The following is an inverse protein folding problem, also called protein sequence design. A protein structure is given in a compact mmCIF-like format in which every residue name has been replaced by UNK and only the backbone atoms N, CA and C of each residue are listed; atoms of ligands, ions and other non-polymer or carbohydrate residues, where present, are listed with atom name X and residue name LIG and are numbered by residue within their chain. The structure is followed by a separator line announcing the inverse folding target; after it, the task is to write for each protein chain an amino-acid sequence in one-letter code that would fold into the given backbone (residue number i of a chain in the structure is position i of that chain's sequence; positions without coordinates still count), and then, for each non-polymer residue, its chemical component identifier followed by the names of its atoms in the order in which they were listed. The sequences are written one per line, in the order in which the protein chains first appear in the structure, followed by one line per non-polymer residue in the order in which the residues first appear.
data_IF_070076454587
#
_entry.id   IF_070076454587
#
_cell.length_a   1.000
_cell.length_b   1.000
_cell.length_c   1.000
_cell.angle_alpha   90.00
_cell.angle_beta   90.00
_cell.angle_gamma   90.00
#
_symmetry.space_group_name_H-M   'P 1'
#
loop_
_entity.id
_entity.type
_entity.pdbx_description
1 polymer ?
#
# COMPACT_ATOMS: atom_id res chain seq x y z
N UNK A 1 2.07 27.33 7.09
CA UNK A 1 1.14 26.07 7.52
C UNK A 1 1.95 25.04 6.62
N UNK A 2 2.98 24.19 7.38
CA UNK A 2 3.96 23.67 6.18
C UNK A 2 2.95 22.08 6.30
N UNK A 3 2.02 22.00 5.41
CA UNK A 3 0.88 20.47 5.60
C UNK A 3 2.35 19.60 5.22
N UNK A 4 2.56 18.67 6.10
CA UNK A 4 3.47 17.26 6.20
C UNK A 4 3.81 17.20 4.79
N UNK A 5 5.28 17.30 4.26
CA UNK A 5 5.24 16.92 3.40
C UNK A 5 6.33 15.38 3.57
N UNK A 6 5.48 14.28 3.69
CA UNK A 6 6.03 12.93 3.61
C UNK A 6 5.28 12.08 2.74
N UNK A 7 5.52 12.00 1.10
CA UNK A 7 6.03 11.64 0.64
C UNK A 7 6.13 9.67 1.20
N UNK A 8 5.01 9.54 0.85
CA UNK A 8 5.47 7.89 0.85
C UNK A 8 3.84 6.85 0.50
N UNK A 9 3.75 6.24 -0.54
CA UNK A 9 2.73 5.37 -0.68
C UNK A 9 2.59 3.95 0.11
N UNK A 10 1.77 4.47 1.36
CA UNK A 10 1.69 3.89 2.43
C UNK A 10 1.16 2.31 1.93
N UNK A 11 1.83 1.69 2.94
CA UNK A 11 2.21 0.00 3.15
C UNK A 11 1.98 -0.46 4.45
N UNK A 12 1.61 -1.84 4.75
CA UNK A 12 1.15 -2.63 5.14
C UNK A 12 2.00 -3.36 5.67
N UNK A 13 2.04 -4.12 6.64
CA UNK A 13 2.88 -4.80 7.22
C UNK A 13 2.53 -6.17 7.39
N UNK A 14 3.59 -7.36 6.72
CA UNK A 14 2.97 -8.88 6.17
C UNK A 14 2.79 -9.48 7.25
N UNK A 15 2.52 -9.38 8.78
CA UNK A 15 1.75 -9.84 9.24
C UNK A 15 0.68 -9.29 10.23
N UNK A 16 0.12 -8.44 9.60
CA UNK A 16 -1.74 -8.02 9.66
C UNK A 16 -2.20 -9.19 8.87
N UNK A 17 -3.19 -8.70 9.39
CA UNK A 17 -4.66 -9.64 8.55
C UNK A 17 -5.36 -9.00 7.59
N UNK A 18 -5.44 -9.38 6.85
CA UNK A 18 -6.65 -8.64 5.88
C UNK A 18 -8.30 -9.59 5.96
N UNK A 19 -8.91 -9.17 6.17
CA UNK A 19 -10.37 -9.81 5.77
C UNK A 19 -11.10 -10.31 4.51
N UNK A 20 -11.55 -11.26 4.61
CA UNK A 20 -11.86 -11.65 2.98
C UNK A 20 -13.49 -11.29 3.01
N UNK A 21 -14.13 -11.76 2.20
CA UNK A 21 -15.64 -11.86 2.05
C UNK A 21 -16.47 -12.82 2.77
N UNK A 22 -15.73 -13.75 2.58
CA UNK A 22 -16.16 -15.59 3.68
C UNK A 22 -16.31 -15.09 5.08
N UNK A 23 -16.04 -14.07 5.88
CA UNK A 23 -15.72 -14.11 7.13
C UNK A 23 -14.46 -14.70 7.73
N UNK A 24 -13.33 -15.06 7.07
CA UNK A 24 -11.77 -15.73 6.89
C UNK A 24 -10.67 -14.50 6.78
N UNK A 25 -9.85 -14.98 7.62
CA UNK A 25 -9.01 -14.13 7.56
C UNK A 25 -7.84 -14.69 6.89
N UNK A 26 -6.46 -13.58 6.42
CA UNK A 26 -5.17 -14.23 5.84
C UNK A 26 -4.31 -13.17 6.15
N UNK A 27 -3.11 -13.50 6.07
CA UNK A 27 -1.96 -12.53 6.67
C UNK A 27 -1.35 -11.83 5.49
N UNK A 28 -1.66 -10.65 5.49
CA UNK A 28 -1.15 -9.53 4.39
C UNK A 28 -0.14 -9.84 3.39
N UNK A 29 0.95 -10.89 3.87
CA UNK A 29 2.03 -11.74 3.06
C UNK A 29 1.67 -12.79 2.11
N UNK A 30 0.12 -13.32 2.52
CA UNK A 30 -0.76 -14.53 1.91
C UNK A 30 -1.36 -14.07 1.57
N UNK A 31 -1.97 -13.27 0.83
CA UNK A 31 -2.94 -12.42 0.05
C UNK A 31 -2.61 -12.60 -1.42
N UNK A 32 -3.40 -13.15 -2.37
CA UNK A 32 -3.11 -13.57 -3.75
C UNK A 32 -4.05 -12.72 -4.95
N UNK A 33 -3.38 -12.51 -5.84
CA UNK A 33 -4.20 -12.67 -6.95
C UNK A 33 -5.51 -13.00 -6.96
N UNK A 34 -6.64 -12.65 -7.09
CA UNK A 34 -8.02 -13.46 -7.28
C UNK A 34 -8.93 -13.59 -5.77
N UNK A 35 -8.26 -13.43 -4.77
CA UNK A 35 -9.13 -13.27 -3.32
C UNK A 35 -9.71 -12.08 -3.58
N UNK A 36 -11.14 -12.49 -2.72
CA UNK A 36 -11.55 -11.25 -2.51
C UNK A 36 -12.20 -10.55 -0.95
N UNK A 37 -11.72 -9.38 -0.83
CA UNK A 37 -11.58 -8.82 -0.03
C UNK A 37 -12.49 -7.67 0.99
N UNK A 38 -13.02 -7.88 2.30
CA UNK A 38 -14.29 -6.79 3.00
C UNK A 38 -13.16 -5.66 3.10
N UNK A 39 -14.31 -4.48 3.00
CA UNK A 39 -15.82 -4.81 3.39
C UNK A 39 -16.55 -4.52 1.92
N UNK A 40 -16.32 -4.61 0.70
CA UNK A 40 -17.22 -4.48 -0.60
C UNK A 40 -16.80 -5.27 -1.42
N UNK A 41 -16.14 -6.21 -1.20
CA UNK A 41 -16.16 -7.49 -1.77
C UNK A 41 -14.99 -7.12 -3.41
N UNK A 42 -14.16 -6.16 -3.20
CA UNK A 42 -13.17 -6.01 -4.53
C UNK A 42 -12.23 -7.15 -4.77
N UNK A 43 -11.96 -7.48 -5.71
CA UNK A 43 -10.76 -8.80 -6.03
C UNK A 43 -9.34 -8.10 -6.08
N UNK A 44 -8.62 -8.93 -5.65
CA UNK A 44 -7.46 -8.49 -5.46
C UNK A 44 -6.62 -8.59 -7.22
N UNK A 45 -6.85 -7.63 -7.67
CA UNK A 45 -5.35 -7.62 -9.33
C UNK A 45 -4.45 -8.06 -9.30
N UNK A 46 -3.80 -7.07 -8.34
CA UNK A 46 -2.14 -7.23 -7.86
C UNK A 46 -1.31 -7.29 -6.18
N UNK A 47 -0.71 -7.92 -6.14
CA UNK A 47 -0.59 -7.73 -4.68
C UNK A 47 1.08 -7.09 -4.98
N UNK A 48 1.21 -6.00 -4.25
CA UNK A 48 2.77 -5.32 -4.71
C UNK A 48 3.43 -5.75 -3.33
N UNK A 49 4.54 -5.92 -3.34
CA UNK A 49 5.31 -6.26 -2.56
C UNK A 49 6.82 -5.25 -2.71
N UNK A 50 6.83 -4.85 -1.69
CA UNK A 50 8.14 -3.44 -1.69
C UNK A 50 8.95 -3.70 -0.97
N UNK A 51 10.52 -4.43 -0.90
CA UNK A 51 11.92 -4.87 -0.39
C UNK A 51 12.35 -3.78 0.47
N UNK A 52 11.94 -3.74 1.52
CA UNK A 52 12.74 -3.26 2.68
C UNK A 52 14.08 -3.07 2.89
N UNK A 53 14.78 -1.87 2.66
CA UNK A 53 16.05 -1.79 2.84
C UNK A 53 16.61 -2.40 4.50
N UNK A 54 18.05 -2.96 4.44
CA UNK A 54 18.37 -3.75 5.78
C UNK A 54 17.24 -4.57 6.44
N UNK A 55 16.18 -5.08 5.81
CA UNK A 55 15.33 -5.59 6.29
C UNK A 55 14.95 -5.17 7.64
N UNK A 56 14.24 -3.88 7.23
CA UNK A 56 13.83 -2.73 8.12
C UNK A 56 12.66 -1.59 7.63
N UNK A 57 11.71 -1.40 8.35
CA UNK A 57 10.80 -0.47 8.07
C UNK A 57 10.31 0.40 8.98
N UNK A 58 10.06 1.34 8.91
CA UNK A 58 9.67 2.34 9.88
C UNK A 58 7.82 2.33 10.50
N UNK A 59 7.13 2.19 11.02
CA UNK A 59 5.90 1.80 11.14
C UNK A 59 5.30 2.59 12.52
N UNK A 60 4.22 2.24 12.12
CA UNK A 60 3.21 3.21 13.74
C UNK A 60 2.28 1.66 13.97
N UNK A 61 2.22 1.81 15.32
CA UNK A 61 1.04 0.93 15.90
C UNK A 61 -0.45 1.26 15.90
N UNK A 62 -1.46 1.08 15.75
CA UNK A 62 -3.01 1.51 15.45
C UNK A 62 -3.82 1.00 16.35
N UNK A 63 -5.07 1.53 16.34
CA UNK A 63 -6.38 0.37 17.04
C UNK A 63 -6.04 -1.16 16.46
N UNK A 64 -6.79 -1.93 16.85
CA UNK A 64 -6.69 -3.17 16.56
C UNK A 64 -5.37 -3.87 16.32
N UNK A 65 -3.84 -3.08 16.65
CA UNK A 65 -3.27 -3.94 17.04
C UNK A 65 -2.68 -3.70 14.94
N UNK A 66 -3.36 -2.66 14.41
CA UNK A 66 -2.71 -2.47 13.16
C UNK A 66 -1.83 -2.02 13.01
N UNK A 67 -0.14 -2.78 12.34
CA UNK A 67 1.10 -2.26 12.06
C UNK A 67 0.88 -2.01 10.50
N UNK A 68 1.46 -0.47 10.47
CA UNK A 68 1.17 -0.10 9.01
C UNK A 68 1.93 1.25 9.13
N UNK A 69 2.94 2.06 7.31
CA UNK A 69 3.37 2.92 7.59
C UNK A 69 2.69 3.82 8.28
N UNK A 70 3.86 5.24 8.86
CA UNK A 70 2.90 6.12 8.98
C UNK A 70 2.04 7.21 8.38
N UNK A 71 1.91 7.08 7.15
CA UNK A 71 1.36 7.67 6.08
C UNK A 71 0.02 7.04 5.37
N UNK A 72 -0.08 5.99 5.56
CA UNK A 72 -0.67 4.81 4.83
C UNK A 72 -2.37 5.85 5.67
N UNK A 73 -3.25 6.19 4.74
CA UNK A 73 -5.16 6.54 5.24
C UNK A 73 -5.36 5.51 5.64
N UNK A 74 -5.76 5.35 6.95
CA UNK A 74 -6.93 4.66 7.67
C UNK A 74 -8.22 5.34 7.72
N UNK A 75 -9.29 4.45 7.62
CA UNK A 75 -10.42 4.75 8.06
C UNK A 75 -11.23 4.83 9.74
N UNK A 76 -11.28 5.74 10.43
CA UNK A 76 -11.88 5.33 11.80
C UNK A 76 -13.18 6.22 12.20
N UNK A 77 -13.94 5.76 12.64
CA UNK A 77 -15.11 6.39 12.67
C UNK A 77 -15.85 7.82 11.77
N UNK A 78 -15.64 6.86 10.62
CA UNK A 78 -15.57 6.84 9.06
C UNK A 78 -15.31 8.33 8.74
N UNK A 79 -14.15 8.63 9.07
CA UNK A 79 -12.90 9.83 9.19
C UNK A 79 -11.64 9.07 8.19
N UNK A 80 -11.18 9.58 7.46
CA UNK A 80 -9.77 9.18 6.86
C UNK A 80 -9.11 9.82 7.90
N UNK A 81 -8.17 9.26 8.04
CA UNK A 81 -7.23 9.76 9.40
C UNK A 81 -5.58 9.07 9.00
N UNK A 82 -4.48 10.19 9.00
CA UNK A 82 -3.32 9.64 8.72
C UNK A 82 -2.67 8.66 10.25
N UNK A 83 -2.17 7.67 10.14
CA UNK A 83 -1.55 6.78 11.41
C UNK A 83 -0.89 8.11 12.28
N UNK A 84 0.02 8.87 11.61
CA UNK A 84 0.83 9.60 12.48
C UNK A 84 0.49 10.71 13.36
N UNK A 85 -1.08 11.14 12.64
CA UNK A 85 -1.49 12.08 13.90
C UNK A 85 -2.10 11.31 15.33
N UNK A 86 -1.88 10.14 15.27
CA UNK A 86 -3.04 9.38 16.24
C UNK A 86 -2.17 9.08 17.35
N UNK A 87 -0.39 8.69 17.02
CA UNK A 87 0.68 8.09 17.99
C UNK A 87 1.55 9.34 17.99
N UNK A 88 2.35 9.01 19.32
CA UNK A 88 3.24 10.08 19.69
C UNK A 88 4.84 9.30 19.06
N UNK A 89 5.14 8.06 18.58
CA UNK A 89 5.96 7.25 18.30
C UNK A 89 6.28 6.66 17.31
N UNK A 90 6.90 6.51 16.35
CA UNK A 90 7.13 5.48 15.36
C UNK A 90 8.08 4.90 15.47
N UNK A 91 7.96 3.28 15.29
CA UNK A 91 9.18 2.17 15.33
C UNK A 91 9.57 1.42 14.12
N UNK A 92 10.99 1.46 14.26
CA UNK A 92 11.62 0.44 13.27
C UNK A 92 11.40 -1.29 13.77
N UNK A 93 10.81 -1.53 12.91
CA UNK A 93 10.23 -3.09 12.65
C UNK A 93 11.07 -3.94 11.82
N UNK A 94 11.47 -5.41 12.45
CA UNK A 94 12.02 -6.40 11.34
C UNK A 94 11.14 -6.32 10.02
N UNK A 95 11.60 -5.99 9.16
CA UNK A 95 10.46 -6.65 7.93
C UNK A 95 11.35 -6.52 6.71
N UNK A 96 10.66 -7.69 6.02
CA UNK A 96 11.68 -7.89 4.79
C UNK A 96 10.95 -7.76 3.75
N UNK A 97 9.16 -7.04 3.54
CA UNK A 97 8.94 -6.85 2.46
C UNK A 97 7.73 -6.12 3.16
N UNK A 98 7.29 -4.67 2.74
CA UNK A 98 5.57 -4.12 3.06
C UNK A 98 4.82 -4.19 2.02
N UNK A 99 3.35 -4.60 1.87
CA UNK A 99 2.66 -4.53 0.90
C UNK A 99 1.73 -3.37 0.40
N UNK A 100 1.35 -3.88 -1.03
CA UNK A 100 0.12 -2.69 -0.79
C UNK A 100 -0.93 -3.65 -1.76
N UNK A 101 -1.87 -3.54 -2.67
CA UNK A 101 -2.89 -4.17 -3.43
C UNK A 101 -3.36 -3.28 -4.27
N UNK A 102 -3.80 -3.65 -5.62
CA UNK A 102 -4.88 -2.78 -6.74
C UNK A 102 -5.89 -4.28 -6.48
N UNK A 103 -7.11 -3.37 -6.28
CA UNK A 103 -8.72 -4.00 -6.42
C UNK A 103 -8.91 -3.81 -7.71
N UNK A 104 -9.84 -4.27 -8.22
CA UNK A 104 -10.74 -4.24 -9.66
C UNK A 104 -12.07 -3.30 -8.97
N UNK A 105 -12.37 -2.77 -7.94
CA UNK A 105 -13.16 -2.37 -7.12
C UNK A 105 -13.12 -1.89 -5.91
N UNK A 106 -13.94 -0.75 -5.01
CA UNK A 106 -13.92 -0.52 -4.16
C UNK A 106 -12.56 -0.14 -3.76
N UNK A 107 -11.45 -0.35 -3.84
CA UNK A 107 -10.01 0.31 -3.19
C UNK A 107 -10.00 0.49 -2.37
N UNK A 108 -10.61 -0.50 -1.10
CA UNK A 108 -10.15 -0.03 0.22
C UNK A 108 -10.77 -1.39 1.05
N UNK A 109 -9.60 -2.10 1.79
CA UNK A 109 -9.44 -3.10 2.60
C UNK A 109 -9.59 -3.09 3.62
N UNK A 110 -10.16 -4.34 5.01
CA UNK A 110 -10.36 -4.46 6.10
C UNK A 110 -9.01 -5.19 6.69
N UNK A 111 -7.53 -4.32 7.27
CA UNK A 111 -6.48 -5.03 8.14
C UNK A 111 -6.42 -4.50 9.34
N UNK A 112 -6.77 -6.03 10.01
CA UNK A 112 -6.60 -5.68 11.30
C UNK A 112 -7.93 -5.50 11.81
N UNK A 113 -9.29 -5.23 11.15
CA UNK A 113 -10.25 -4.96 11.37
C UNK A 113 -10.50 -3.12 11.20
N UNK A 114 -9.59 -2.52 10.74
CA UNK A 114 -9.74 -1.17 10.46
C UNK A 114 -9.52 -0.92 8.75
N UNK A 115 -10.10 -0.18 8.27
CA UNK A 115 -10.32 0.07 6.85
C UNK A 115 -9.33 0.95 6.38
N UNK A 116 -8.95 0.61 5.30
CA UNK A 116 -7.49 0.65 4.63
C UNK A 116 -7.27 1.57 3.23
N UNK A 117 -7.19 1.87 2.23
CA UNK A 117 -6.68 2.38 0.90
C UNK A 117 -5.72 1.57 0.50
N UNK A 118 -6.05 1.14 -0.98
CA UNK A 118 -5.41 0.40 -2.13
C UNK A 118 -4.76 1.69 -2.72
N UNK A 119 -4.17 1.01 -3.77
CA UNK A 119 -3.33 1.86 -4.96
C UNK A 119 -4.58 2.04 -5.66
N UNK A 120 -4.62 2.68 -5.96
CA UNK A 120 -5.73 3.24 -7.89
C UNK A 120 -6.93 3.98 -7.40
N UNK A 121 -6.99 4.17 -5.78
CA UNK A 121 -8.27 4.37 -5.21
C UNK A 121 -9.13 4.92 -5.84
N UNK A 122 -8.33 6.05 -6.53
CA UNK A 122 -9.28 7.34 -6.91
C UNK A 122 -10.37 8.15 -6.27
N UNK A 123 -10.10 8.06 -4.70
CA UNK A 123 -10.45 9.09 -3.29
C UNK A 123 -9.64 10.43 -3.47
N UNK A 124 -10.34 11.43 -3.45
CA UNK A 124 -10.54 12.94 -4.10
C UNK A 124 -10.28 13.32 -2.43
N UNK A 125 -10.41 12.74 -1.14
CA UNK A 125 -11.04 13.63 0.13
C UNK A 125 -9.13 14.05 0.51
N UNK A 126 -9.04 14.72 1.28
CA UNK A 126 -7.83 15.51 1.49
C UNK A 126 -6.81 14.54 1.89
N UNK A 127 -7.10 13.99 2.96
CA UNK A 127 -6.03 12.77 3.53
C UNK A 127 -5.60 11.84 2.54
N UNK A 128 -6.27 11.39 1.82
CA UNK A 128 -6.93 9.99 0.71
C UNK A 128 -6.23 10.48 -0.22
N UNK A 129 -6.44 11.74 -1.03
CA UNK A 129 -6.06 12.05 -2.38
C UNK A 129 -4.12 11.83 -2.93
N UNK A 130 -3.89 11.44 -3.30
CA UNK A 130 -2.92 11.08 -3.71
C UNK A 130 -2.44 11.06 -5.93
N UNK A 131 -1.94 12.24 -6.03
CA UNK A 131 -1.85 12.16 -7.69
C UNK A 131 -1.57 10.74 -8.37
N UNK A 132 -0.33 10.31 -7.90
CA UNK A 132 -0.05 9.20 -8.21
C UNK A 132 -0.83 7.79 -7.90
N UNK A 133 -0.42 7.09 -6.59
CA UNK A 133 -1.18 6.41 -5.81
C UNK A 133 -2.91 6.43 -5.79
N UNK A 134 -3.44 7.60 -5.80
CA UNK A 134 -4.61 7.56 -5.94
C UNK A 134 -4.95 7.35 -7.40
N UNK A 135 -4.47 7.35 -8.12
CA UNK A 135 -4.45 6.95 -9.63
C UNK A 135 -4.39 6.08 -10.38
N UNK A 136 -5.37 5.93 -11.67
CA UNK A 136 -4.73 4.88 -12.78
C UNK A 136 -3.32 4.52 -13.09
N UNK A 137 -2.62 5.91 -13.31
CA UNK A 137 -0.96 5.64 -13.54
C UNK A 137 -0.05 4.66 -12.93
N UNK A 138 -0.82 4.66 -11.33
CA UNK A 138 0.15 3.57 -10.27
C UNK A 138 -0.54 2.24 -11.17
N UNK A 139 -1.84 1.73 -11.49
CA UNK A 139 -2.10 0.83 -11.78
C UNK A 139 -1.60 0.36 -13.19
N UNK A 140 -1.28 1.34 -14.18
CA UNK A 140 -0.69 1.43 -15.64
C UNK A 140 0.23 1.14 -15.51
N UNK A 141 1.35 1.80 -14.59
CA UNK A 141 2.34 1.07 -14.39
C UNK A 141 3.08 -0.20 -13.93
N UNK A 142 2.06 -0.57 -12.94
CA UNK A 142 1.98 -1.98 -12.81
C UNK A 142 2.12 -2.97 -13.62
N UNK A 143 0.87 -2.64 -14.57
CA UNK A 143 0.38 -3.10 -15.31
C UNK A 143 1.60 -4.05 -16.53
N UNK A 144 2.08 -2.68 -16.95
CA UNK A 144 3.44 -2.72 -17.18
C UNK A 144 4.48 -3.93 -17.11
N UNK A 145 4.55 -4.58 -15.70
CA UNK A 145 5.66 -5.26 -15.01
C UNK A 145 5.69 -7.15 -15.92
N UNK A 146 6.56 -7.57 -16.35
CA UNK A 146 6.32 -8.56 -16.28
C UNK A 146 7.49 -9.55 -15.73
N UNK A 147 7.48 -10.72 -16.50
CA UNK A 147 8.60 -11.79 -16.44
C UNK A 147 8.63 -11.67 -14.89
N UNK A 148 10.19 -11.97 -14.42
CA UNK A 148 10.49 -11.89 -13.26
C UNK A 148 9.92 -10.87 -11.78
N UNK A 149 9.45 -9.95 -12.72
CA UNK A 149 9.30 -8.84 -11.80
C UNK A 149 7.29 -8.93 -11.35
N UNK A 150 6.81 -9.68 -12.28
CA UNK A 150 5.09 -10.37 -11.96
C UNK A 150 5.44 -11.70 -12.00
N UNK A 151 4.75 -12.19 -11.33
CA UNK A 151 4.46 -13.61 -10.89
C UNK A 151 3.10 -14.21 -10.91
N UNK A 152 2.08 -13.74 -11.60
CA UNK A 152 0.97 -14.28 -11.94
C UNK A 152 0.18 -13.10 -11.00
N UNK A 153 0.48 -11.77 -11.44
CA UNK A 153 -0.07 -10.88 -10.37
C UNK A 153 0.57 -10.54 -9.41
N UNK A 154 1.18 -11.22 -8.40
CA UNK A 154 2.10 -10.98 -7.71
C UNK A 154 4.04 -9.88 -8.05
N UNK A 155 3.78 -8.62 -7.80
CA UNK A 155 4.57 -7.84 -8.11
C UNK A 155 5.61 -7.56 -7.07
N UNK A 156 7.27 -7.19 -7.28
CA UNK A 156 8.09 -7.50 -6.38
C UNK A 156 8.81 -6.36 -6.33
N UNK A 157 8.66 -4.86 -6.00
CA UNK A 157 9.44 -3.95 -6.78
C UNK A 157 10.87 -3.86 -5.80
N UNK A 158 12.00 -3.39 -6.02
CA UNK A 158 12.98 -2.85 -5.33
C UNK A 158 12.82 -1.64 -4.56
N UNK A 159 13.78 -1.41 -3.53
CA UNK A 159 13.75 -0.21 -2.35
C UNK A 159 14.61 1.09 -3.94
N UNK A 160 13.80 1.79 -4.47
CA UNK A 160 14.32 2.98 -5.17
C UNK A 160 13.93 2.59 -6.38
N UNK A 161 12.72 2.34 -6.98
CA UNK A 161 12.27 1.78 -7.89
C UNK A 161 11.06 2.87 -8.36
N UNK A 162 10.64 3.92 -7.34
CA UNK A 162 9.75 4.92 -7.00
C UNK A 162 10.42 5.75 -7.06
N UNK A 163 9.97 6.95 -8.11
CA UNK A 163 10.68 7.76 -8.49
C UNK A 163 9.43 9.08 -7.94
N UNK A 164 10.19 9.83 -7.09
CA UNK A 164 9.60 11.09 -6.44
C UNK A 164 9.90 12.41 -6.71
N UNK A 165 8.92 13.57 -6.66
CA UNK A 165 8.94 14.65 -6.89
C UNK A 165 9.80 15.44 -6.53
N UNK A 166 11.09 16.04 -6.55
CA UNK A 166 11.45 17.09 -6.28
C UNK A 166 10.97 18.29 -5.23
N UNK A 167 10.14 18.56 -5.93
CA UNK A 167 9.12 19.16 -5.79
C UNK A 167 8.11 19.33 -4.44
N UNK A 168 7.88 18.17 -4.38
CA UNK A 168 6.41 17.77 -3.37
C UNK A 168 7.06 16.47 -2.69
N UNK A 169 7.73 15.86 -2.61
CA UNK A 169 8.36 14.52 -1.93
C UNK A 169 7.60 12.78 -2.74
N UNK A 170 6.76 14.03 -3.23
CA UNK A 170 5.38 12.67 -3.70
C UNK A 170 5.85 11.57 -4.65
N UNK A 171 5.82 10.23 -4.48
CA UNK A 171 5.79 9.63 -5.80
C UNK A 171 5.14 10.29 -6.59
N UNK A 172 5.67 9.85 -7.91
CA UNK A 172 5.09 10.44 -9.15
C UNK A 172 5.46 9.85 -10.52
N UNK A 173 6.03 8.39 -10.23
CA UNK A 173 5.76 7.08 -11.05
C UNK A 173 6.70 5.95 -10.15
N UNK A 174 6.33 4.81 -10.92
CA UNK A 174 7.59 3.94 -10.81
C UNK A 174 8.16 3.81 -11.90
N UNK A 175 9.71 3.31 -11.51
CA UNK A 175 10.62 3.20 -12.99
C UNK A 175 10.22 1.60 -13.05
N UNK A 176 9.61 1.39 -14.25
CA UNK A 176 9.58 0.35 -14.61
C UNK A 176 11.37 0.24 -15.36
N UNK A 177 12.43 -0.84 -14.78
CA UNK A 177 13.44 -1.39 -15.52
C UNK A 177 13.10 -1.64 -16.76
N UNK A 178 13.46 -1.22 -17.80
CA UNK A 178 13.45 -1.93 -19.04
C UNK A 178 14.32 -3.38 -18.98
N UNK A 179 14.05 -4.47 -18.94
CA UNK A 179 15.58 -5.34 -19.39
C UNK A 179 16.03 -4.82 -20.91
N UNK A 180 17.12 -4.60 -20.86
CA UNK A 180 18.63 -4.01 -21.84
C UNK A 180 18.32 -5.67 -22.12
N UNK A 181 17.57 -6.24 -23.66
CA UNK A 181 18.10 -7.63 -23.87
C UNK A 181 19.17 -7.31 -24.66
N UNK A 182 20.41 -7.86 -24.21
CA UNK A 182 21.64 -7.50 -24.28
C UNK A 182 21.43 -9.16 -25.47
#
# INVERSE_FOLDING_TARGET
MTVFYNAAGGCFYGECTVCLMNATTKLVKDVQPGDRVAPYGGMVRFVVKTKCPNRKAKMVIVENNLIITAWHPIRLSLQWIMPCSLVSSIHEVSCDYVYNFVLDQGHTILVNDVECVTLGHGIQEDVVRHSYYGSQRAVKDLERLDGEQNNGGIIEISHGALVRSKKTGLVKWLQVQEILVQ
#
